data_IF_462188710681
#
_entry.id   IF_462188710681
#
_cell.length_a   1.000
_cell.length_b   1.000
_cell.length_c   1.000
_cell.angle_alpha   90.00
_cell.angle_beta   90.00
_cell.angle_gamma   90.00
#
_symmetry.space_group_name_H-M   'P 1'
#
loop_
_entity.id
_entity.type
_entity.pdbx_description
1 polymer ?
#
# COMPACT_ATOMS: atom_id res chain seq x y z
N UNK A 1 -16.96 5.40 -11.57
CA UNK A 1 -15.41 5.54 -12.50
C UNK A 1 -14.23 4.74 -12.55
N UNK A 2 -13.62 4.33 -11.46
CA UNK A 2 -12.47 3.49 -11.44
C UNK A 2 -12.92 1.82 -11.62
N UNK A 3 -14.17 1.42 -11.13
CA UNK A 3 -15.09 0.11 -10.65
C UNK A 3 -15.10 0.09 -12.22
N UNK A 4 -15.27 1.12 -12.63
CA UNK A 4 -15.62 0.74 -14.95
C UNK A 4 -14.46 0.23 -15.70
N UNK A 5 -13.64 0.52 -15.11
CA UNK A 5 -12.00 0.23 -15.74
C UNK A 5 -12.09 -1.25 -15.78
N UNK A 6 -11.40 -1.95 -17.04
CA UNK A 6 -11.15 -2.66 -17.36
C UNK A 6 -10.52 -3.63 -16.35
N UNK A 7 -10.48 -4.90 -16.46
CA UNK A 7 -9.71 -5.71 -15.66
C UNK A 7 -7.87 -5.41 -16.61
N UNK A 8 -6.94 -5.45 -15.09
CA UNK A 8 -5.87 -5.69 -15.66
C UNK A 8 -5.53 -3.77 -15.94
N UNK A 9 -6.81 -3.01 -15.93
CA UNK A 9 -5.97 -1.69 -16.17
C UNK A 9 -4.84 -1.04 -14.33
N UNK A 10 -4.22 -0.41 -14.67
CA UNK A 10 -3.48 -0.32 -13.65
C UNK A 10 -3.75 0.26 -12.16
N UNK A 11 -4.77 1.36 -12.20
CA UNK A 11 -5.18 1.72 -11.85
C UNK A 11 -5.94 0.82 -10.64
N UNK A 12 -7.06 0.41 -11.47
CA UNK A 12 -7.94 -0.75 -10.86
C UNK A 12 -7.40 -1.84 -10.12
N UNK A 13 -6.41 -1.65 -10.82
CA UNK A 13 -5.43 -3.32 -9.75
C UNK A 13 -4.50 -2.48 -8.49
N UNK A 14 -4.31 -1.24 -8.63
CA UNK A 14 -3.56 -0.43 -7.89
C UNK A 14 -4.52 -0.16 -6.91
N UNK A 15 -6.04 0.18 -6.30
CA UNK A 15 -7.31 0.04 -6.36
C UNK A 15 -7.66 -1.45 -5.39
N UNK A 16 -7.45 -2.85 -6.10
CA UNK A 16 -7.58 -3.87 -5.45
C UNK A 16 -6.55 -3.75 -4.30
N UNK A 17 -5.45 -3.60 -4.83
CA UNK A 17 -4.79 -3.62 -3.52
C UNK A 17 -4.64 -2.81 -2.60
N UNK A 18 -5.32 -1.70 -2.60
CA UNK A 18 -5.79 -0.71 -1.66
C UNK A 18 -6.55 -1.87 -0.64
N UNK A 19 -7.77 -2.32 -0.86
CA UNK A 19 -8.67 -3.03 -0.47
C UNK A 19 -7.92 -4.18 0.76
N UNK A 20 -6.92 -4.55 0.20
CA UNK A 20 -6.12 -5.73 0.88
C UNK A 20 -5.59 -5.01 2.27
N UNK A 21 -4.57 -3.69 1.75
CA UNK A 21 -3.68 -2.92 2.19
C UNK A 21 -4.92 -2.60 3.55
N UNK A 22 -5.76 -2.17 3.47
CA UNK A 22 -7.27 -1.31 4.34
C UNK A 22 -7.24 -2.29 5.09
N UNK A 23 -7.71 -3.64 4.65
CA UNK A 23 -7.95 -4.89 5.68
C UNK A 23 -6.79 -5.27 6.49
N UNK A 24 -5.56 -5.51 6.07
CA UNK A 24 -4.33 -5.31 7.43
C UNK A 24 -4.08 -4.31 7.80
N UNK A 25 -4.69 -2.57 8.07
CA UNK A 25 -4.96 -2.22 8.48
C UNK A 25 -5.79 -1.98 9.91
N UNK A 26 -7.19 -2.73 9.29
CA UNK A 26 -7.87 -2.71 9.99
C UNK A 26 -7.99 -3.59 11.33
N UNK A 27 -6.95 -4.61 10.65
CA UNK A 27 -6.20 -6.15 12.00
C UNK A 27 -5.40 -5.21 13.05
N UNK A 28 -4.63 -4.70 12.53
CA UNK A 28 -3.35 -3.97 13.30
C UNK A 28 -4.06 -2.92 14.04
N UNK A 29 -5.06 -2.22 13.84
CA UNK A 29 -5.82 -1.16 14.67
C UNK A 29 -6.68 -2.48 15.76
N UNK A 30 -7.12 -3.17 15.47
CA UNK A 30 -7.59 -4.12 16.50
C UNK A 30 -6.69 -4.82 17.20
N UNK A 31 -5.20 -5.36 17.24
CA UNK A 31 -4.17 -5.66 17.93
C UNK A 31 -3.70 -4.75 18.80
N UNK A 32 -4.03 -3.07 18.37
CA UNK A 32 -3.74 -2.26 19.44
C UNK A 32 -4.43 -1.50 20.33
N UNK A 33 -5.65 -2.15 19.92
CA UNK A 33 -6.85 -1.78 20.95
C UNK A 33 -6.73 -2.93 22.16
N UNK A 34 -6.31 -4.15 21.51
CA UNK A 34 -6.28 -5.32 22.48
C UNK A 34 -4.88 -5.63 23.20
N UNK A 35 -4.06 -4.79 23.06
CA UNK A 35 -2.63 -5.12 23.76
C UNK A 35 -2.89 -4.33 24.76
N UNK A 36 -3.43 -2.96 24.81
CA UNK A 36 -3.73 -2.12 26.22
C UNK A 36 -4.66 -3.01 27.12
N UNK A 37 -4.93 -3.93 26.71
CA UNK A 37 -5.87 -4.97 27.89
C UNK A 37 -5.46 -6.03 28.33
N UNK A 38 -4.30 -6.74 27.40
CA UNK A 38 -3.57 -7.47 27.77
C UNK A 38 -2.62 -8.08 28.91
N UNK A 39 -2.97 -9.44 29.27
CA UNK A 39 -2.04 -9.75 30.30
C UNK A 39 -0.50 -9.95 29.08
N UNK A 40 0.49 -10.36 30.07
CA UNK A 40 2.16 -9.89 28.68
C UNK A 40 1.93 -11.58 27.93
N UNK A 41 1.56 -12.66 28.27
CA UNK A 41 1.78 -13.37 27.33
C UNK A 41 0.44 -13.53 26.58
N UNK A 42 -0.65 -13.13 26.74
CA UNK A 42 -1.80 -12.79 25.43
C UNK A 42 -1.11 -11.68 24.36
N UNK A 43 -0.52 -10.39 25.10
CA UNK A 43 0.39 -9.56 24.64
C UNK A 43 1.41 -9.97 23.44
N UNK A 44 2.51 -10.97 23.82
CA UNK A 44 3.35 -11.36 23.07
C UNK A 44 2.93 -12.04 21.62
N UNK A 45 1.84 -13.36 21.82
CA UNK A 45 0.70 -13.40 20.52
C UNK A 45 0.24 -12.31 19.72
N UNK A 46 -0.04 -11.36 20.43
CA UNK A 46 -0.96 -9.90 19.51
C UNK A 46 0.38 -9.30 18.68
N UNK A 47 2.18 -9.24 19.51
CA UNK A 47 2.86 -8.66 19.20
C UNK A 47 3.16 -9.66 17.59
N UNK A 48 3.29 -10.79 18.04
CA UNK A 48 4.12 -11.56 16.43
C UNK A 48 2.59 -11.62 15.38
N UNK A 49 1.39 -11.79 15.73
CA UNK A 49 0.89 -11.14 14.63
C UNK A 49 0.62 -9.84 14.23
N UNK A 50 1.01 -8.64 15.09
CA UNK A 50 1.51 -7.05 14.44
C UNK A 50 2.71 -7.34 13.94
N UNK A 51 3.58 -8.31 14.11
CA UNK A 51 5.36 -8.20 13.29
C UNK A 51 4.85 -9.07 11.97
N UNK A 52 3.76 -9.89 11.65
CA UNK A 52 3.71 -10.89 10.69
C UNK A 52 2.62 -9.76 9.61
N UNK A 53 1.96 -8.89 10.61
CA UNK A 53 1.40 -8.10 9.45
C UNK A 53 2.14 -6.77 8.90
N UNK A 54 3.15 -6.50 10.06
CA UNK A 54 4.11 -5.65 9.45
C UNK A 54 4.97 -6.23 8.51
N UNK A 55 5.75 -7.16 8.01
CA UNK A 55 6.08 -8.09 7.29
C UNK A 55 5.25 -7.83 5.78
N UNK A 56 4.09 -8.09 6.23
CA UNK A 56 3.66 -8.64 4.70
C UNK A 56 3.06 -7.08 4.08
N UNK A 57 2.83 -5.60 5.08
CA UNK A 57 2.61 -4.54 4.55
C UNK A 57 4.11 -3.69 4.11
N UNK A 58 5.31 -4.08 4.46
CA UNK A 58 6.67 -4.18 3.87
C UNK A 58 6.44 -4.99 2.34
N UNK A 59 6.28 -6.17 2.49
CA UNK A 59 5.71 -6.70 1.34
C UNK A 59 4.82 -6.06 -0.10
N UNK A 60 3.95 -4.80 0.54
CA UNK A 60 3.54 -4.01 -0.14
C UNK A 60 4.26 -2.96 -1.16
N UNK A 61 5.59 -2.72 -1.16
CA UNK A 61 6.58 -2.20 -1.78
C UNK A 61 6.34 -1.83 -3.14
N UNK A 62 5.84 -2.80 -3.91
CA UNK A 62 6.00 -2.92 -5.55
C UNK A 62 5.23 -2.31 -5.58
N UNK A 63 3.92 -2.13 -4.72
CA UNK A 63 2.45 -0.82 -5.33
C UNK A 63 3.38 0.69 -5.31
N UNK A 64 4.17 1.31 -4.77
CA UNK A 64 4.69 2.35 -4.40
C UNK A 64 5.80 2.60 -5.37
N UNK A 65 6.21 1.57 -5.48
CA UNK A 65 7.42 1.74 -6.75
C UNK A 65 6.62 1.80 -8.49
N UNK A 66 5.52 1.48 -8.56
CA UNK A 66 4.54 1.29 -9.63
C UNK A 66 4.42 2.92 -9.96
N UNK A 67 3.96 3.45 -8.73
CA UNK A 67 3.33 4.82 -8.33
C UNK A 67 4.71 5.48 -8.81
N UNK A 68 5.48 5.54 -8.00
CA UNK A 68 6.67 6.79 -8.03
C UNK A 68 7.39 5.96 -9.62
N UNK A 69 7.41 5.18 -9.95
CA UNK A 69 8.58 4.82 -11.04
C UNK A 69 7.70 5.03 -12.31
N UNK A 70 6.45 4.67 -12.35
CA UNK A 70 5.57 4.50 -14.00
C UNK A 70 4.59 5.96 -13.86
N UNK A 71 3.91 5.41 -12.85
CA UNK A 71 2.15 6.52 -13.02
C UNK A 71 2.47 8.07 -12.41
N UNK A 72 3.43 8.38 -11.64
CA UNK A 72 3.89 9.95 -11.04
C UNK A 72 4.72 10.25 -12.52
N UNK A 73 5.18 9.52 -13.10
CA UNK A 73 6.71 10.37 -14.54
C UNK A 73 5.37 10.99 -14.88
N UNK A 74 4.35 9.68 -15.47
CA UNK A 74 3.30 10.30 -16.55
C UNK A 74 2.72 11.22 -15.62
N UNK A 75 2.77 11.34 -14.82
CA UNK A 75 1.64 12.04 -14.48
C UNK A 75 2.20 14.08 -14.35
N UNK A 76 3.13 13.69 -14.16
CA UNK A 76 4.47 15.01 -14.20
C UNK A 76 4.50 14.91 -15.59
N UNK A 77 4.77 14.17 -16.84
CA UNK A 77 4.53 14.98 -18.08
C UNK A 77 3.40 15.92 -18.50
N UNK A 78 2.71 15.65 -17.42
CA UNK A 78 1.25 16.57 -18.26
C UNK A 78 0.72 17.34 -16.95
N UNK A 79 2.58 18.16 -16.69
CA UNK A 79 2.06 19.01 -15.35
C UNK A 79 1.84 19.23 -14.31
N UNK A 80 1.43 17.58 -13.30
CA UNK A 80 1.07 17.21 -12.23
C UNK A 80 2.04 16.88 -11.49
N UNK A 81 3.04 18.28 -10.57
CA UNK A 81 4.14 18.04 -10.55
C UNK A 81 4.50 17.69 -9.02
N UNK A 82 3.70 19.18 -8.30
CA UNK A 82 4.07 19.26 -6.41
C UNK A 82 2.67 18.24 -6.30
N UNK A 83 1.84 17.42 -6.55
CA UNK A 83 1.73 16.37 -6.10
C UNK A 83 2.00 15.11 -5.52
N UNK A 84 2.67 14.63 -6.77
CA UNK A 84 3.56 13.58 -7.08
C UNK A 84 4.93 13.69 -6.13
N UNK A 85 5.08 15.13 -6.12
CA UNK A 85 6.55 14.86 -4.75
C UNK A 85 6.26 14.89 -2.84
N UNK A 86 5.00 15.48 -3.00
CA UNK A 86 4.40 15.42 -1.65
C UNK A 86 4.05 13.56 -1.59
N UNK A 87 3.12 13.05 -2.73
CA UNK A 87 3.33 11.63 -2.48
C UNK A 87 4.64 10.84 -1.72
N UNK A 88 5.45 11.08 -2.75
CA UNK A 88 7.06 10.86 -2.50
C UNK A 88 7.60 10.88 -0.96
N UNK A 89 7.38 11.75 -0.56
CA UNK A 89 7.39 12.46 0.56
C UNK A 89 6.79 11.28 1.69
N UNK A 90 5.31 11.20 1.56
CA UNK A 90 4.35 10.73 2.46
C UNK A 90 4.83 8.70 2.39
N UNK A 91 5.31 8.45 0.93
CA UNK A 91 5.93 6.95 1.04
C UNK A 91 6.95 6.68 1.68
N UNK A 92 8.04 7.81 2.05
CA UNK A 92 9.18 7.45 2.35
C UNK A 92 8.61 7.67 4.30
N UNK A 93 7.94 7.90 4.83
CA UNK A 93 7.78 8.34 6.46
C UNK A 93 6.86 7.04 6.12
N UNK A 94 5.92 6.74 5.03
CA UNK A 94 5.42 5.33 5.40
C UNK A 94 6.13 3.83 5.58
N UNK A 95 7.13 4.19 4.94
CA UNK A 95 8.37 3.18 4.78
C UNK A 95 8.73 2.94 5.76
N UNK A 96 9.27 4.23 6.95
CA UNK A 96 9.98 3.89 7.84
C UNK A 96 9.57 3.78 9.00
N UNK A 97 7.64 3.81 9.43
CA UNK A 97 7.09 3.58 9.80
C UNK A 97 6.73 1.58 10.17
N UNK A 98 6.80 1.35 8.67
CA UNK A 98 6.36 -0.46 8.15
C UNK A 98 7.99 -0.76 9.16
N UNK A 99 8.74 -0.23 8.80
CA UNK A 99 9.98 -1.07 9.07
C UNK A 99 10.02 -1.01 10.55
N UNK A 100 9.76 0.31 11.33
CA UNK A 100 10.04 0.41 12.99
C UNK A 100 9.05 -0.59 13.57
N UNK A 101 7.51 -0.38 13.06
CA UNK A 101 6.96 -1.68 13.38
C UNK A 101 7.39 -3.18 13.73
N UNK A 102 7.83 -3.36 12.36
CA UNK A 102 8.62 -5.12 11.86
C UNK A 102 9.51 -5.28 13.16
N UNK A 103 10.99 -3.92 13.76
CA UNK A 103 11.58 -4.07 14.35
C UNK A 103 11.07 -4.35 15.98
N UNK A 104 10.51 -3.49 16.11
CA UNK A 104 9.75 -3.39 17.52
C UNK A 104 8.99 -4.07 18.02
N UNK A 105 8.36 -5.16 17.15
CA UNK A 105 7.96 -6.35 17.60
C UNK A 105 8.40 -7.90 17.36
N UNK A 106 10.04 -7.65 17.01
CA UNK A 106 10.69 -8.79 17.24
C UNK A 106 11.33 -8.40 18.22
N UNK A 107 12.56 -7.57 18.95
CA UNK A 107 13.05 -7.56 19.66
C UNK A 107 12.78 -6.55 21.09
N UNK A 108 13.21 -6.80 22.20
CA UNK A 108 12.86 -6.30 23.36
C UNK A 108 13.42 -6.44 24.22
N UNK A 109 14.10 -5.71 25.13
CA UNK A 109 14.64 -5.64 26.56
C UNK A 109 14.21 -4.56 27.82
N UNK A 110 12.97 -4.51 27.69
CA UNK A 110 12.62 -3.10 28.49
C UNK A 110 11.71 -3.42 29.32
N UNK A 111 10.84 -2.38 29.62
CA UNK A 111 9.89 -2.76 30.54
C UNK A 111 8.56 -3.13 29.44
N UNK A 112 7.77 -4.09 29.91
CA UNK A 112 6.50 -4.48 29.03
C UNK A 112 5.46 -3.66 28.65
N UNK A 113 4.77 -2.66 29.62
CA UNK A 113 3.87 -1.74 29.72
C UNK A 113 4.78 -0.31 28.67
N UNK A 114 5.51 -0.43 28.73
CA UNK A 114 6.43 0.76 27.83
C UNK A 114 6.57 0.35 26.43
N UNK A 115 7.22 -1.21 26.08
CA UNK A 115 6.82 -1.72 24.80
C UNK A 115 5.39 -1.49 24.26
N UNK A 116 4.37 -2.16 25.12
CA UNK A 116 3.12 -1.71 24.67
C UNK A 116 2.77 -0.22 24.66
N UNK A 117 3.22 0.78 24.86
CA UNK A 117 2.45 1.88 25.12
C UNK A 117 2.77 2.36 23.26
N UNK A 118 4.66 2.12 23.28
CA UNK A 118 5.58 2.74 22.11
C UNK A 118 4.92 2.24 20.92
N UNK A 119 4.66 0.54 20.58
CA UNK A 119 4.09 -0.41 19.88
C UNK A 119 2.49 0.51 19.07
N UNK A 120 1.59 0.50 20.47
CA UNK A 120 0.19 0.92 19.95
C UNK A 120 0.41 2.28 19.45
N UNK A 121 0.85 3.28 19.89
CA UNK A 121 1.15 4.31 19.47
C UNK A 121 1.76 4.63 17.87
N UNK A 122 2.87 3.77 17.44
CA UNK A 122 3.05 3.46 15.99
C UNK A 122 2.55 3.15 15.04
N UNK A 123 1.67 2.05 15.77
CA UNK A 123 0.50 1.14 14.66
C UNK A 123 -0.41 2.07 14.28
N UNK A 124 -1.23 3.16 15.62
CA UNK A 124 -2.32 3.83 15.30
C UNK A 124 -1.41 5.01 14.42
N UNK A 125 -0.41 5.32 14.53
CA UNK A 125 0.38 6.28 13.34
C UNK A 125 0.14 5.96 11.94
N UNK A 126 0.82 4.83 11.66
CA UNK A 126 1.00 4.27 10.40
C UNK A 126 -0.54 3.56 10.04
N UNK A 127 -1.28 3.47 10.62
CA UNK A 127 -2.88 3.39 10.21
C UNK A 127 -3.63 4.38 9.71
N UNK A 128 -3.54 5.53 10.50
CA UNK A 128 -3.61 7.04 10.45
C UNK A 128 -3.07 7.61 9.35
N UNK A 129 -2.17 7.43 8.77
CA UNK A 129 -0.53 7.85 7.30
C UNK A 129 -1.87 7.08 6.52
N UNK A 130 -1.48 5.86 6.47
CA UNK A 130 -1.76 5.05 5.04
C UNK A 130 -3.51 5.36 5.02
N UNK A 131 -3.89 5.52 5.94
CA UNK A 131 -5.20 5.38 5.33
C UNK A 131 -5.55 6.49 4.74
N UNK A 132 -4.76 7.89 5.31
CA UNK A 132 -4.90 8.71 4.62
C UNK A 132 -4.41 9.06 2.82
N UNK A 133 -3.49 8.71 2.88
CA UNK A 133 -2.53 8.26 2.08
C UNK A 133 -3.13 8.03 0.71
N UNK A 134 -4.01 6.32 1.20
CA UNK A 134 -4.85 5.87 0.40
C UNK A 134 -6.04 6.56 0.03
N UNK A 135 -6.65 7.19 0.69
CA UNK A 135 -8.16 8.21 0.56
C UNK A 135 -7.36 9.47 -0.34
N UNK A 136 -6.08 10.08 -0.48
CA UNK A 136 -5.57 10.72 -1.36
C UNK A 136 -5.90 10.45 -2.66
N UNK A 137 -4.96 8.97 -2.67
CA UNK A 137 -4.77 8.43 -4.28
C UNK A 137 -6.15 8.02 -4.69
N UNK A 138 -7.35 7.40 -4.09
CA UNK A 138 -8.43 6.98 -4.44
C UNK A 138 -9.55 7.95 -4.92
N UNK A 139 -9.41 9.17 -4.57
CA UNK A 139 -10.29 10.17 -4.76
C UNK A 139 -9.58 11.26 -5.34
N UNK A 140 -8.57 11.29 -5.12
CA UNK A 140 -7.87 12.77 -5.90
C UNK A 140 -6.46 12.48 -7.22
N UNK A 141 -5.98 11.76 -6.49
CA UNK A 141 -4.68 11.54 -7.99
C UNK A 141 -5.35 10.57 -8.58
N UNK A 142 -5.69 9.56 -8.22
CA UNK A 142 -6.09 8.46 -9.31
C UNK A 142 -7.37 9.05 -10.39
N UNK A 143 -8.35 9.79 -10.31
CA UNK A 143 -9.18 10.82 -10.64
C UNK A 143 -8.72 11.83 -12.19
N UNK A 144 -7.66 12.31 -10.84
CA UNK A 144 -7.20 13.20 -12.27
C UNK A 144 -5.82 12.57 -13.10
N UNK A 145 -5.42 11.07 -12.92
CA UNK A 145 -4.37 10.69 -13.82
C UNK A 145 -5.32 10.24 -15.08
N UNK A 146 -6.75 9.67 -14.60
CA UNK A 146 -7.93 9.53 -15.27
C UNK A 146 -8.01 10.28 -16.70
N UNK A 147 -8.04 11.53 -15.93
CA UNK A 147 -8.23 12.82 -16.98
C UNK A 147 -7.23 13.34 -17.85
N UNK A 148 -6.29 13.32 -16.83
CA UNK A 148 -4.92 14.22 -17.81
C UNK A 148 -4.23 12.80 -18.98
N UNK A 149 -4.22 11.55 -18.36
CA UNK A 149 -3.61 10.67 -19.33
C UNK A 149 -4.75 9.78 -20.22
N UNK A 150 -4.91 10.54 -21.68
CA UNK A 150 -6.10 10.37 -22.84
C UNK A 150 -5.47 9.57 -23.43
N UNK A 151 -4.65 8.73 -23.51
CA UNK A 151 -3.73 7.78 -24.72
C UNK A 151 -3.84 6.93 -24.25
N UNK A 152 -4.96 5.78 -24.67
CA UNK A 152 -4.81 4.17 -24.32
C UNK A 152 -3.75 3.50 -24.76
N UNK A 153 -2.84 3.67 -25.76
CA UNK A 153 -1.51 3.45 -25.90
C UNK A 153 -0.28 3.91 -24.79
N UNK A 154 -0.29 4.80 -24.28
CA UNK A 154 0.35 5.20 -22.94
C UNK A 154 -0.15 3.55 -21.66
N UNK A 155 -1.65 3.93 -21.31
CA UNK A 155 -1.85 2.60 -20.52
C UNK A 155 -1.34 1.23 -20.55
N UNK A 156 -1.37 0.80 -21.88
CA UNK A 156 -0.72 -0.09 -22.04
C UNK A 156 0.79 -0.46 -21.86
N UNK A 157 1.75 0.57 -22.42
CA UNK A 157 3.24 0.60 -22.15
C UNK A 157 3.31 1.07 -20.21
N UNK A 158 2.55 1.96 -19.71
CA UNK A 158 2.41 1.70 -18.30
C UNK A 158 2.55 0.52 -17.68
N UNK A 159 1.34 -0.58 -18.15
CA UNK A 159 0.92 -1.52 -17.86
C UNK A 159 2.16 -2.47 -17.68
N UNK A 160 2.87 -2.54 -18.59
CA UNK A 160 4.17 -3.50 -18.95
C UNK A 160 4.99 -3.58 -18.27
N UNK A 161 5.36 -1.92 -18.08
CA UNK A 161 5.98 -1.56 -16.80
C UNK A 161 5.93 -2.07 -15.82
N UNK A 162 4.58 -1.95 -15.26
CA UNK A 162 4.05 -2.13 -13.95
C UNK A 162 4.72 -3.78 -13.44
N UNK A 163 4.15 -4.73 -14.80
CA UNK A 163 4.46 -6.21 -14.78
C UNK A 163 5.98 -6.48 -14.69
N UNK A 164 6.69 -5.52 -14.94
CA UNK A 164 8.09 -6.06 -14.91
C UNK A 164 8.61 -5.53 -13.04
N UNK A 165 7.60 -4.77 -12.40
CA UNK A 165 8.15 -4.34 -11.10
C UNK A 165 7.55 -5.54 -10.14
N UNK A 166 6.18 -6.18 -10.65
CA UNK A 166 5.70 -6.80 -9.84
C UNK A 166 4.41 -6.39 -9.55
N UNK A 167 3.68 -7.34 -8.39
CA UNK A 167 2.53 -6.99 -7.64
C UNK A 167 2.78 -7.41 -6.11
N UNK A 168 1.92 -6.63 -5.82
CA UNK A 168 2.10 -7.47 -4.10
C UNK A 168 1.31 -8.45 -3.70
N UNK A 169 2.21 -9.03 -2.60
CA UNK A 169 2.11 -10.69 -2.83
C UNK A 169 0.87 -11.54 -2.55
N UNK A 170 0.11 -10.33 -1.48
CA UNK A 170 -0.98 -10.78 -1.10
C UNK A 170 -2.37 -10.96 -2.13
N UNK A 171 -2.01 -9.96 -3.42
CA UNK A 171 -3.36 -10.04 -4.20
C UNK A 171 -3.05 -11.02 -5.32
N UNK A 172 -4.21 -12.04 -5.19
CA UNK A 172 -4.53 -12.91 -6.58
C UNK A 172 -4.33 -12.47 -7.26
N UNK A 173 -2.66 -12.78 -8.43
CA UNK A 173 -2.81 -12.22 -9.67
C UNK A 173 -3.59 -13.48 -10.34
N UNK A 174 -4.42 -12.66 -11.15
CA UNK A 174 -5.70 -12.94 -12.11
C UNK A 174 -4.28 -13.76 -13.66
N UNK A 175 -3.90 -14.67 -13.35
CA UNK A 175 -3.25 -15.24 -14.70
C UNK A 175 -3.71 -15.95 -15.56
N UNK A 176 -4.99 -15.47 -16.06
CA UNK A 176 -6.15 -15.89 -16.56
C UNK A 176 -6.36 -14.16 -17.65
N UNK A 177 -5.89 -13.53 -18.10
CA UNK A 177 -6.13 -12.69 -19.14
C UNK A 177 -5.22 -12.18 -20.31
N UNK A 178 -3.86 -13.06 -19.84
CA UNK A 178 -2.11 -12.41 -20.66
C UNK A 178 -2.23 -12.97 -21.69
N UNK A 179 -3.05 -13.28 -22.78
CA UNK A 179 -2.58 -13.98 -24.07
C UNK A 179 -3.46 -14.10 -25.04
N UNK A 180 -4.64 -13.31 -25.19
CA UNK A 180 -5.57 -13.39 -26.17
C UNK A 180 -6.01 -12.08 -26.60
N UNK A 181 -5.54 -11.09 -26.32
CA UNK A 181 -6.11 -9.30 -27.30
C UNK A 181 -4.81 -8.98 -27.85
N UNK A 182 -3.75 -10.09 -28.33
CA UNK A 182 -2.44 -10.06 -29.75
C UNK A 182 -2.83 -11.07 -30.22
N UNK A 183 -4.13 -11.35 -30.89
CA UNK A 183 -4.16 -11.86 -31.98
C UNK A 183 -5.78 -11.38 -32.63
N UNK A 184 -6.27 -10.60 -33.57
CA UNK A 184 -6.50 -10.93 -34.71
C UNK A 184 -6.38 -9.19 -35.55
N UNK A 185 -6.02 -9.38 -36.88
CA UNK A 185 -5.68 -9.57 -38.55
C UNK A 185 -5.75 -7.82 -38.53
#
# INVERSE_FOLDING_TARGET
>A
MIEQLPDGHIIKTMVKEHDHILAMLDELTDIAHRLSNSTQNIGETLLLSANQLAVKIIGAEPHHQREELILFPALEENGIICPTQCMRMEHGEIREMKHALKQKTEDFDGVWSERVMDISKLIDALCLTLRQHIHKENTVLYPVALTVITDEAKWLKMRIQCDKIGYCCFCPQTKKEFDQSVVFS
#
